data_IF_905936918292
#
_entry.id   IF_905936918292
#
_cell.length_a   1.000
_cell.length_b   1.000
_cell.length_c   1.000
_cell.angle_alpha   90.00
_cell.angle_beta   90.00
_cell.angle_gamma   90.00
#
_symmetry.space_group_name_H-M   'P 1'
#
loop_
_entity.id
_entity.type
_entity.pdbx_description
1 polymer ?
#
# COMPACT_ATOMS: atom_id res chain seq x y z
N UNK A 1 8.93 -11.02 11.13
CA UNK A 1 8.79 -9.90 11.38
C UNK A 1 9.86 -9.50 10.41
N UNK A 2 9.64 -8.32 9.56
CA UNK A 2 10.50 -6.88 9.34
C UNK A 2 11.05 -5.97 10.13
N UNK A 3 12.48 -6.14 10.10
CA UNK A 3 13.29 -5.32 10.59
C UNK A 3 13.16 -3.84 10.15
N UNK A 4 13.32 -2.61 10.74
CA UNK A 4 13.19 -1.18 10.75
C UNK A 4 13.98 -1.02 9.15
N UNK A 5 15.02 -1.55 8.95
CA UNK A 5 15.84 -1.59 7.70
C UNK A 5 14.68 -2.14 6.53
N UNK A 6 14.44 -2.96 6.55
CA UNK A 6 13.15 -3.56 5.47
C UNK A 6 12.01 -2.96 5.39
N UNK A 7 11.79 -2.64 6.85
CA UNK A 7 10.76 -1.17 6.46
C UNK A 7 10.89 -0.54 5.74
N UNK A 8 11.68 0.78 6.13
CA UNK A 8 11.95 1.57 5.05
C UNK A 8 12.17 1.17 3.86
N UNK A 9 13.12 0.55 3.27
CA UNK A 9 13.32 -0.25 1.92
C UNK A 9 11.77 -0.07 1.03
N UNK A 10 10.88 -0.90 1.99
CA UNK A 10 9.81 -1.08 1.40
C UNK A 10 8.87 0.18 1.60
N UNK A 11 8.91 1.13 2.60
CA UNK A 11 8.49 1.99 2.56
C UNK A 11 8.52 2.79 1.38
N UNK A 12 9.97 3.14 1.00
CA UNK A 12 10.67 3.73 -0.34
C UNK A 12 10.08 3.62 -1.43
N UNK A 13 9.97 2.18 -1.80
CA UNK A 13 9.55 1.52 -3.41
C UNK A 13 7.84 1.58 -3.42
N UNK A 14 7.15 1.23 -2.45
CA UNK A 14 5.97 1.77 -2.21
C UNK A 14 5.52 3.67 -2.31
N UNK A 15 6.29 4.65 -1.68
CA UNK A 15 6.38 6.04 -2.33
C UNK A 15 6.92 6.01 -3.97
N UNK A 16 7.94 5.07 -4.28
CA UNK A 16 7.84 5.37 -5.77
C UNK A 16 6.61 4.61 -6.79
N UNK A 17 6.18 3.65 -6.04
CA UNK A 17 4.64 3.14 -6.92
C UNK A 17 3.56 4.36 -6.85
N UNK A 18 3.68 4.93 -5.70
CA UNK A 18 2.66 6.02 -5.74
C UNK A 18 2.61 7.11 -6.23
N UNK A 19 3.88 7.56 -6.44
CA UNK A 19 4.37 8.54 -7.34
C UNK A 19 4.29 8.15 -9.18
N UNK A 20 4.14 6.81 -9.50
CA UNK A 20 4.43 6.22 -10.94
C UNK A 20 2.86 5.68 -10.94
N UNK A 21 1.74 5.91 -9.96
CA UNK A 21 0.47 5.32 -10.20
C UNK A 21 -0.65 6.51 -10.82
N UNK A 22 -0.30 7.93 -9.88
CA UNK A 22 -0.50 9.14 -9.71
C UNK A 22 -0.10 9.91 -11.21
N UNK A 23 1.13 9.58 -11.36
CA UNK A 23 1.77 10.24 -12.76
C UNK A 23 1.00 9.49 -13.83
N UNK A 24 1.16 8.37 -13.83
CA UNK A 24 0.65 7.61 -15.33
C UNK A 24 -0.81 8.38 -15.38
N UNK A 25 -1.87 8.31 -14.38
CA UNK A 25 -3.25 8.70 -13.95
C UNK A 25 -3.57 9.92 -14.49
N UNK A 26 -2.52 10.83 -14.77
CA UNK A 26 -2.89 12.10 -14.74
C UNK A 26 -3.63 12.74 -13.47
N UNK A 27 -3.72 11.83 -12.61
CA UNK A 27 -5.02 11.99 -11.23
C UNK A 27 -4.94 11.47 -9.85
N UNK A 28 -4.83 11.93 -8.48
CA UNK A 28 -4.24 11.83 -7.47
C UNK A 28 -4.06 12.51 -6.84
N UNK A 29 -3.61 11.96 -5.45
CA UNK A 29 -3.55 13.00 -4.25
C UNK A 29 -2.02 11.98 -3.68
N UNK A 30 -0.97 12.59 -4.33
CA UNK A 30 0.36 12.44 -3.73
C UNK A 30 0.45 11.99 -2.59
N UNK A 31 0.66 13.34 -1.68
CA UNK A 31 0.78 14.16 -0.76
C UNK A 31 0.22 13.51 0.58
N UNK A 32 -0.97 13.48 0.48
CA UNK A 32 -1.18 12.76 1.82
C UNK A 32 -1.22 11.04 1.72
N UNK A 33 -0.93 10.33 0.57
CA UNK A 33 -0.30 9.26 -0.03
C UNK A 33 0.79 8.89 0.72
N UNK A 34 2.23 9.63 0.10
CA UNK A 34 3.41 9.16 0.69
C UNK A 34 3.85 9.67 1.99
N UNK A 35 2.61 10.48 2.91
CA UNK A 35 2.96 10.89 4.17
C UNK A 35 2.15 9.72 5.51
N UNK A 36 1.55 8.73 4.58
CA UNK A 36 1.10 7.79 5.60
C UNK A 36 1.80 6.29 5.18
N UNK A 37 2.60 6.46 4.44
CA UNK A 37 3.31 5.59 3.90
C UNK A 37 4.26 4.47 4.98
N UNK A 38 4.77 4.95 5.90
CA UNK A 38 5.26 4.39 6.68
C UNK A 38 4.40 4.12 7.64
N UNK A 39 3.29 4.41 8.12
CA UNK A 39 2.23 3.37 8.87
C UNK A 39 1.65 2.50 7.79
N UNK A 40 1.54 2.64 6.86
CA UNK A 40 0.69 1.64 6.21
C UNK A 40 2.03 0.00 6.67
N UNK A 41 3.10 0.85 5.97
CA UNK A 41 4.05 -0.32 6.06
C UNK A 41 4.15 -1.34 7.46
N UNK A 42 4.69 -0.58 8.56
CA UNK A 42 4.54 -1.18 9.39
C UNK A 42 3.24 -1.77 9.94
N UNK A 43 1.87 -1.39 9.69
CA UNK A 43 0.90 -2.05 9.72
C UNK A 43 0.73 -3.38 8.87
N UNK A 44 0.92 -3.35 7.87
CA UNK A 44 0.97 -4.55 6.90
C UNK A 44 1.82 -5.64 7.06
N UNK A 45 3.22 -5.30 7.72
CA UNK A 45 4.27 -5.79 7.09
C UNK A 45 4.86 -6.77 8.78
N UNK A 46 4.24 -6.13 9.45
CA UNK A 46 4.45 -6.49 11.21
C UNK A 46 3.41 -6.56 12.26
N UNK A 47 2.50 -5.69 12.01
CA UNK A 47 1.33 -5.67 13.27
C UNK A 47 0.36 -6.49 12.86
N UNK A 48 -0.50 -6.08 10.85
CA UNK A 48 -1.46 -6.73 11.37
C UNK A 48 -1.98 -8.27 10.55
N UNK A 49 -2.32 -9.19 11.11
CA UNK A 49 -2.64 -10.58 10.08
C UNK A 49 -3.08 -10.37 9.04
N UNK A 50 -2.47 -9.98 7.86
CA UNK A 50 -3.21 -10.17 6.70
C UNK A 50 -1.56 -10.73 5.39
N UNK A 51 -2.24 -11.86 4.74
CA UNK A 51 -1.72 -12.40 3.91
C UNK A 51 -1.98 -12.40 2.58
N UNK A 52 -1.41 -12.62 1.18
CA UNK A 52 -2.48 -13.02 0.20
C UNK A 52 -3.36 -14.15 0.31
N UNK A 53 -2.85 -15.33 1.75
CA UNK A 53 -3.70 -16.50 1.91
C UNK A 53 -4.82 -16.24 2.45
N UNK A 54 -4.95 -15.23 3.29
CA UNK A 54 -6.00 -14.93 3.99
C UNK A 54 -6.65 -13.71 3.82
N UNK A 55 -6.54 -13.22 2.81
CA UNK A 55 -6.84 -11.71 2.46
C UNK A 55 -8.70 -11.55 2.38
N UNK A 56 -9.41 -12.82 1.97
CA UNK A 56 -10.99 -12.86 2.65
C UNK A 56 -11.06 -13.96 3.49
N UNK A 57 -10.69 -13.83 4.58
CA UNK A 57 -10.86 -14.49 5.71
C UNK A 57 -11.43 -13.26 6.65
N UNK A 58 -12.55 -13.79 7.50
CA UNK A 58 -13.61 -13.44 8.35
C UNK A 58 -12.39 -13.06 9.73
N UNK A 59 -11.12 -13.76 9.97
CA UNK A 59 -10.87 -13.40 11.50
C UNK A 59 -9.72 -12.76 10.71
N UNK A 60 -9.16 -12.19 9.66
CA UNK A 60 -8.12 -11.46 9.47
C UNK A 60 -8.47 -9.96 10.42
N UNK A 61 -7.13 -9.17 10.52
CA UNK A 61 -7.06 -7.65 10.66
C UNK A 61 -7.44 -7.03 9.86
N UNK A 62 -8.61 -5.76 10.64
CA UNK A 62 -9.02 -5.23 8.99
C UNK A 62 -8.27 -3.58 9.55
N UNK A 63 -8.14 -3.31 8.18
CA UNK A 63 -7.46 -1.62 7.84
C UNK A 63 -8.39 -1.26 7.38
N UNK A 64 -9.37 0.01 7.87
CA UNK A 64 -10.24 1.09 7.36
C UNK A 64 -9.62 2.32 6.62
N UNK A 65 -9.25 2.59 5.32
CA UNK A 65 -8.33 4.09 5.04
C UNK A 65 -9.59 4.92 4.89
N UNK A 66 -9.53 5.59 6.09
CA UNK A 66 -11.29 6.74 6.07
C UNK A 66 -10.46 7.87 5.63
N UNK A 67 -9.33 8.56 5.41
CA UNK A 67 -8.74 9.56 3.99
C UNK A 67 -8.98 9.06 3.07
N UNK A 68 -9.70 8.58 2.09
CA UNK A 68 -9.84 7.35 1.24
C UNK A 68 -9.24 8.34 0.25
N UNK A 69 -8.97 9.69 -0.07
CA UNK A 69 -8.53 10.10 -1.12
C UNK A 69 -6.74 9.73 -1.63
N UNK A 70 -5.96 8.93 -0.32
CA UNK A 70 -4.74 8.50 -0.37
C UNK A 70 -4.77 7.01 -0.52
N UNK A 71 -5.64 6.59 -1.39
CA UNK A 71 -5.82 5.38 -2.30
C UNK A 71 -4.94 4.71 -2.74
N UNK A 72 -3.73 5.83 -3.42
CA UNK A 72 -2.36 5.18 -3.84
C UNK A 72 -1.89 4.64 -3.06
N UNK A 73 -1.38 4.85 -1.84
CA UNK A 73 -0.54 4.10 -0.88
C UNK A 73 -1.08 3.05 -0.46
N UNK A 74 -2.48 2.77 -0.18
CA UNK A 74 -3.52 1.85 0.22
C UNK A 74 -2.87 0.38 -1.29
N UNK A 75 -3.13 0.79 -2.62
CA UNK A 75 -3.02 -0.03 -3.61
C UNK A 75 -1.69 -0.67 -3.73
N UNK A 76 -0.19 0.48 -3.53
CA UNK A 76 0.58 0.41 -3.37
C UNK A 76 1.00 -0.59 -2.31
N UNK A 77 0.52 -0.55 -0.99
CA UNK A 77 1.02 -1.34 -0.10
C UNK A 77 0.46 -2.76 0.12
N UNK A 78 -0.91 -3.18 -1.03
CA UNK A 78 -1.02 -4.02 -1.24
C UNK A 78 -0.19 -4.60 -2.58
N UNK A 79 -0.32 -3.90 -3.18
CA UNK A 79 0.36 -4.85 -4.45
C UNK A 79 1.92 -5.18 -3.74
N UNK A 80 2.56 -4.40 -2.96
CA UNK A 80 3.99 -4.77 -2.20
C UNK A 80 3.69 -6.17 -1.18
N UNK A 81 3.26 -6.07 -1.05
CA UNK A 81 2.26 -7.46 0.15
C UNK A 81 2.28 -8.71 -0.69
N UNK A 82 2.03 -8.58 -2.16
CA UNK A 82 1.63 -9.99 -2.90
C UNK A 82 0.31 -10.01 -3.04
N UNK A 83 -0.95 -9.17 -2.12
CA UNK A 83 -2.35 -9.46 -2.44
C UNK A 83 -3.56 -9.06 -3.59
N UNK A 84 -2.32 -8.18 -4.12
CA UNK A 84 -2.95 -7.87 -5.75
C UNK A 84 -1.48 -7.83 -6.21
N UNK A 85 -1.92 -8.11 -7.92
CA UNK A 85 -0.42 -8.43 -8.83
C UNK A 85 -0.17 -6.75 -9.00
N UNK A 86 1.23 -6.92 -9.05
CA UNK A 86 1.85 -5.14 -9.10
C UNK A 86 1.36 -4.51 -10.28
N UNK A 87 1.19 -5.51 -11.64
CA UNK A 87 0.79 -4.91 -12.73
C UNK A 87 -0.29 -3.80 -12.62
N UNK A 88 -1.54 -4.12 -11.60
CA UNK A 88 -2.73 -3.58 -11.38
C UNK A 88 -2.55 -1.86 -11.13
N UNK A 89 -1.41 -1.92 -10.29
CA UNK A 89 -1.02 -0.51 -10.36
C UNK A 89 -1.10 0.56 -11.68
N UNK A 90 -0.51 -0.17 -12.60
CA UNK A 90 -0.78 0.53 -13.94
C UNK A 90 -2.23 1.36 -14.21
N UNK A 91 -2.82 0.43 -13.98
CA UNK A 91 -4.25 0.51 -14.30
C UNK A 91 -5.26 1.58 -12.97
N UNK A 92 -3.98 2.20 -12.08
CA UNK A 92 -4.87 3.08 -11.46
C UNK A 92 -5.95 4.76 -11.99
N UNK A 93 -6.95 4.63 -11.57
CA UNK A 93 -8.27 5.48 -12.57
C UNK A 93 -8.23 5.39 -13.59
N UNK A 94 -8.44 3.95 -14.44
CA UNK A 94 -8.52 4.20 -16.03
C UNK A 94 -9.69 3.56 -16.05
#
# INVERSE_FOLDING_TARGET
MKTVEELKQIANDVRIDIIRQVSRAQSGHPGGSLGCTDILTVLYFNVMDITPENAVSIDRDRFVLSKGHASPALYAILAAKGIIPHEELKTFRQ
#
